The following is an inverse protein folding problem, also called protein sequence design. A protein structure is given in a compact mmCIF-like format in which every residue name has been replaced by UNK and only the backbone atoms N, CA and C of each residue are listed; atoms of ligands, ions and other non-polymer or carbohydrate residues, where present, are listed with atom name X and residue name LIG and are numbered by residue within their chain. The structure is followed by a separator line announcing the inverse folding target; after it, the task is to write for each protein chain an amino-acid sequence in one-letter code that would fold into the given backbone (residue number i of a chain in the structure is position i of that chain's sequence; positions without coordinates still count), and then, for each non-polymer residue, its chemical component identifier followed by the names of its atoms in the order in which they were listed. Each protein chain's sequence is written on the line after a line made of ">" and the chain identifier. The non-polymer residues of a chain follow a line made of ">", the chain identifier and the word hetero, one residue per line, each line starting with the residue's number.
data_IF_341602096863
#
_entry.id   IF_341602096863
#
_cell.length_a   1.000
_cell.length_b   1.000
_cell.length_c   1.000
_cell.angle_alpha   90.00
_cell.angle_beta   90.00
_cell.angle_gamma   90.00
#
_symmetry.space_group_name_H-M   'P 1'
#
loop_
_entity.id
_entity.type
_entity.pdbx_description
1 polymer ?
#
# COMPACT_ATOMS: atom_id res chain seq x y z
N UNK A 1 20.67 -26.09 -2.95
CA UNK A 1 20.82 -25.97 -1.93
C UNK A 1 20.82 -24.26 -1.67
N UNK A 2 20.83 -23.57 -2.86
CA UNK A 2 21.14 -22.15 -3.02
C UNK A 2 19.62 -21.39 -2.64
N UNK A 3 18.57 -21.58 -2.72
CA UNK A 3 17.00 -21.88 -3.06
C UNK A 3 16.89 -21.51 -1.15
N UNK A 4 17.09 -22.27 -0.40
CA UNK A 4 17.27 -22.39 1.12
C UNK A 4 17.63 -21.43 1.70
N UNK A 5 18.72 -20.79 1.77
CA UNK A 5 19.43 -19.68 1.73
C UNK A 5 18.38 -18.61 1.41
N UNK A 6 18.01 -18.34 0.76
CA UNK A 6 17.41 -17.13 0.47
C UNK A 6 16.69 -16.89 1.17
N UNK A 7 15.35 -18.10 1.03
CA UNK A 7 14.17 -17.83 2.21
C UNK A 7 15.03 -17.48 3.75
N UNK A 8 16.03 -17.62 3.89
CA UNK A 8 16.49 -17.18 5.68
C UNK A 8 16.87 -15.58 5.43
N UNK A 9 17.11 -14.68 3.99
CA UNK A 9 17.35 -13.72 4.00
C UNK A 9 15.97 -12.88 4.14
N UNK A 10 15.09 -13.50 2.42
CA UNK A 10 14.08 -12.61 2.27
C UNK A 10 12.72 -12.97 3.38
N UNK A 11 12.59 -13.98 4.17
CA UNK A 11 11.83 -13.76 5.54
C UNK A 11 11.85 -12.51 6.63
N UNK A 12 12.59 -12.81 6.99
CA UNK A 12 13.15 -11.46 7.81
C UNK A 12 13.05 -9.80 7.32
N UNK A 13 13.45 -10.01 5.97
CA UNK A 13 13.19 -8.77 5.04
C UNK A 13 11.87 -8.56 4.99
N UNK A 14 11.09 -9.24 4.56
CA UNK A 14 9.49 -9.18 4.97
C UNK A 14 9.09 -8.90 5.76
N UNK A 15 9.19 -9.03 6.91
CA UNK A 15 8.84 -9.17 8.13
C UNK A 15 9.38 -7.59 8.67
N UNK A 16 10.01 -7.43 8.64
CA UNK A 16 11.16 -6.29 8.73
C UNK A 16 10.46 -5.04 8.29
N UNK A 17 9.75 -4.77 7.16
CA UNK A 17 8.95 -3.54 6.47
C UNK A 17 7.43 -3.65 7.39
N UNK A 18 7.18 -4.40 8.14
CA UNK A 18 6.07 -4.13 8.86
C UNK A 18 6.46 -3.37 10.11
N UNK A 19 7.60 -2.93 10.68
CA UNK A 19 7.93 -2.40 11.44
C UNK A 19 8.38 -1.19 11.68
N UNK A 20 7.90 -0.65 10.34
CA UNK A 20 7.69 1.21 10.14
C UNK A 20 7.69 1.90 11.49
N UNK A 21 6.85 1.70 11.88
CA UNK A 21 6.15 2.45 13.34
C UNK A 21 6.96 2.53 14.61
N UNK A 22 8.07 1.08 14.51
CA UNK A 22 8.60 0.80 15.40
C UNK A 22 9.98 1.71 15.44
N UNK A 23 10.28 2.17 13.93
CA UNK A 23 11.45 2.71 13.70
C UNK A 23 11.54 4.41 14.32
N UNK A 24 9.86 4.57 13.91
CA UNK A 24 9.71 5.95 14.19
C UNK A 24 9.70 6.66 15.62
N UNK A 25 9.28 5.17 16.75
CA UNK A 25 9.33 5.13 18.53
C UNK A 25 10.76 5.24 18.76
N UNK A 26 11.61 4.60 18.27
CA UNK A 26 12.79 4.30 18.48
C UNK A 26 13.62 5.53 18.23
N UNK A 27 13.46 6.26 17.12
CA UNK A 27 14.28 7.74 16.56
C UNK A 27 13.77 8.94 17.58
N UNK A 28 12.35 8.63 18.23
CA UNK A 28 11.49 9.77 18.86
C UNK A 28 12.64 9.45 20.36
N UNK A 29 12.53 8.05 21.17
CA UNK A 29 13.35 7.61 22.12
C UNK A 29 14.76 8.49 22.54
N UNK A 30 15.75 8.20 21.09
CA UNK A 30 16.76 8.47 21.43
C UNK A 30 17.31 10.17 20.87
N UNK A 31 16.05 11.23 20.38
CA UNK A 31 16.10 12.09 20.22
C UNK A 31 15.06 12.75 21.69
N UNK A 32 14.53 12.14 22.34
CA UNK A 32 13.46 12.93 23.04
C UNK A 32 13.93 13.74 24.15
N UNK A 33 15.16 14.15 24.54
CA UNK A 33 15.32 15.65 25.19
C UNK A 33 15.39 16.73 24.18
N UNK A 34 15.44 16.32 23.39
CA UNK A 34 15.85 17.24 21.94
C UNK A 34 14.30 17.72 21.49
N UNK A 35 13.43 16.76 21.06
CA UNK A 35 12.17 17.19 20.80
C UNK A 35 11.94 17.51 22.15
N UNK A 36 11.75 17.76 23.37
CA UNK A 36 11.17 18.17 24.42
C UNK A 36 11.30 19.71 24.41
N UNK A 37 12.45 19.79 24.23
CA UNK A 37 12.98 21.41 24.60
C UNK A 37 13.01 22.33 23.19
N UNK A 38 13.00 21.64 21.79
CA UNK A 38 12.93 22.33 20.74
C UNK A 38 11.62 22.29 19.97
N UNK A 39 10.82 21.06 20.22
CA UNK A 39 10.08 21.14 18.98
C UNK A 39 8.70 20.80 20.03
N UNK A 40 8.73 20.18 20.93
CA UNK A 40 7.29 19.76 21.82
C UNK A 40 6.71 21.67 21.63
N UNK A 41 5.73 21.56 21.45
CA UNK A 41 4.65 22.80 21.66
C UNK A 41 3.77 23.56 23.15
N UNK A 42 4.19 22.03 24.27
CA UNK A 42 3.88 22.18 25.93
C UNK A 42 5.44 22.51 26.49
N UNK A 43 6.24 23.25 25.88
CA UNK A 43 7.75 23.65 26.56
C UNK A 43 7.50 24.47 27.50
N UNK A 44 6.64 25.54 26.94
CA UNK A 44 6.17 26.44 28.15
C UNK A 44 4.95 26.77 28.80
N UNK A 45 4.65 25.56 29.04
CA UNK A 45 3.24 25.45 29.67
C UNK A 45 3.43 24.24 30.92
N UNK A 46 2.48 24.36 31.80
CA UNK A 46 2.96 23.38 32.92
C UNK A 46 2.64 21.97 32.54
N UNK A 47 2.39 21.82 31.38
CA UNK A 47 2.42 20.18 30.79
C UNK A 47 3.85 20.23 29.94
N UNK A 48 4.76 20.86 30.23
CA UNK A 48 5.80 20.65 29.89
C UNK A 48 6.64 19.20 30.67
N UNK A 49 6.59 19.29 31.82
CA UNK A 49 6.78 18.25 33.06
C UNK A 49 6.12 16.76 32.08
N UNK A 50 5.37 16.65 32.00
CA UNK A 50 4.09 15.45 31.71
C UNK A 50 4.15 15.48 30.08
N UNK A 51 4.10 15.97 29.38
CA UNK A 51 4.66 15.94 27.63
C UNK A 51 5.62 15.30 26.90
N UNK A 52 6.70 15.78 27.98
CA UNK A 52 8.35 15.34 27.74
C UNK A 52 8.18 15.19 25.74
N UNK A 53 7.66 16.23 25.05
CA UNK A 53 7.92 15.76 23.42
C UNK A 53 6.50 14.60 22.76
N UNK A 54 5.89 13.94 23.77
CA UNK A 54 4.73 13.19 23.30
C UNK A 54 3.58 13.81 22.08
N UNK A 55 3.35 15.25 22.43
CA UNK A 55 2.44 15.95 21.67
C UNK A 55 3.31 15.66 19.94
N UNK A 56 4.70 15.73 20.22
CA UNK A 56 5.14 15.96 18.27
C UNK A 56 5.06 14.19 17.87
N UNK A 57 5.45 13.11 18.86
CA UNK A 57 4.71 11.72 18.73
C UNK A 57 3.62 11.27 17.97
N UNK A 58 2.91 12.00 18.76
CA UNK A 58 1.15 11.72 18.08
C UNK A 58 0.89 12.47 17.27
N UNK A 59 1.37 13.62 16.51
CA UNK A 59 1.38 14.05 15.44
C UNK A 59 1.96 13.50 14.01
N UNK A 60 3.26 13.31 14.46
CA UNK A 60 4.10 12.39 12.97
C UNK A 60 3.16 10.83 13.34
N UNK A 61 2.55 10.02 14.11
CA UNK A 61 1.85 8.63 13.80
C UNK A 61 0.62 9.22 13.19
N UNK A 62 -0.19 9.80 13.38
CA UNK A 62 -0.94 10.63 12.84
C UNK A 62 -1.25 10.86 11.29
N UNK A 63 -0.08 11.38 11.18
CA UNK A 63 0.53 12.07 9.81
C UNK A 63 0.57 10.89 8.75
N UNK A 64 1.10 9.95 9.97
CA UNK A 64 1.70 8.65 8.56
C UNK A 64 0.58 7.48 8.61
N UNK A 65 0.13 7.56 9.51
CA UNK A 65 -1.62 7.15 9.15
C UNK A 65 -2.63 7.25 8.06
N UNK A 66 -2.48 8.43 8.10
CA UNK A 66 -3.42 9.43 6.80
C UNK A 66 -2.83 9.18 5.72
N UNK A 67 -1.75 9.43 5.65
CA UNK A 67 -1.03 9.03 4.48
C UNK A 67 -0.80 7.52 3.91
N UNK A 68 -1.06 6.34 4.49
CA UNK A 68 -1.30 5.35 4.60
C UNK A 68 -2.55 4.88 4.32
N UNK A 69 -3.72 5.95 4.19
CA UNK A 69 -5.44 6.00 4.20
C UNK A 69 -5.25 6.08 2.89
N UNK A 70 -5.13 7.25 2.85
CA UNK A 70 -4.90 8.15 1.21
C UNK A 70 -4.27 7.60 0.56
N UNK A 71 -3.17 6.86 0.39
CA UNK A 71 -2.59 5.74 -0.51
C UNK A 71 -3.46 4.82 -1.13
N UNK A 72 -4.74 4.18 0.12
CA UNK A 72 -5.22 3.07 0.10
C UNK A 72 -5.93 3.40 -0.54
N UNK A 73 -7.38 5.09 -0.36
CA UNK A 73 -7.88 5.59 -1.05
C UNK A 73 -7.95 5.62 -2.71
N UNK A 74 -6.58 5.89 -2.80
CA UNK A 74 -6.10 5.76 -4.60
C UNK A 74 -6.09 4.69 -5.25
N UNK A 75 -5.12 3.70 -4.27
CA UNK A 75 -5.35 2.43 -5.24
C UNK A 75 -6.70 1.58 -4.94
N UNK A 76 -7.77 2.01 -4.19
CA UNK A 76 -8.88 0.90 -4.73
C UNK A 76 -9.42 1.78 -5.99
N UNK A 77 -9.12 2.57 -6.27
CA UNK A 77 -10.03 4.17 -7.66
C UNK A 77 -9.51 3.10 -9.28
N UNK A 78 -7.84 2.67 -8.74
CA UNK A 78 -7.96 1.76 -9.98
C UNK A 78 -7.96 0.45 -10.21
N UNK A 79 -8.72 -0.53 -9.28
CA UNK A 79 -9.05 -1.72 -9.46
C UNK A 79 -10.30 -1.80 -9.92
N UNK A 80 -10.77 -1.34 -11.95
CA UNK A 80 -11.74 -1.25 -12.12
C UNK A 80 -12.17 -3.09 -12.35
N UNK A 81 -13.10 -3.92 -11.27
CA UNK A 81 -13.20 -5.24 -11.30
C UNK A 81 -13.95 -5.37 -12.73
N UNK A 82 -13.04 -5.96 -13.57
CA UNK A 82 -13.41 -7.12 -14.58
C UNK A 82 -14.19 -7.94 -14.34
N UNK A 83 -15.30 -8.04 -14.04
CA UNK A 83 -15.57 -9.90 -13.44
C UNK A 83 -15.67 -10.56 -14.75
N UNK A 84 -14.63 -10.87 -15.07
CA UNK A 84 -14.52 -11.68 -16.10
C UNK A 84 -14.16 -12.97 -15.56
N UNK A 85 -15.61 -14.22 -15.55
CA UNK A 85 -15.63 -15.28 -15.07
C UNK A 85 -14.35 -16.12 -15.72
N UNK A 86 -13.12 -16.40 -15.67
CA UNK A 86 -12.43 -16.93 -16.10
C UNK A 86 -11.83 -18.17 -15.46
N UNK A 87 -12.79 -19.60 -16.31
CA UNK A 87 -12.71 -20.79 -15.31
C UNK A 87 -11.08 -21.05 -15.70
N UNK A 88 -10.43 -20.92 -14.60
CA UNK A 88 -8.87 -21.41 -14.28
C UNK A 88 -9.28 -23.06 -14.33
N UNK A 89 -9.20 -23.85 -15.04
CA UNK A 89 -8.88 -24.98 -15.12
C UNK A 89 -7.14 -25.02 -14.65
N UNK A 90 -6.66 -25.80 -13.92
CA UNK A 90 -5.11 -25.57 -13.57
C UNK A 90 -4.98 -26.81 -13.93
N UNK A 91 -4.39 -27.49 -15.27
CA UNK A 91 -4.18 -28.66 -15.61
C UNK A 91 -2.64 -29.07 -15.06
N UNK A 92 -2.06 -29.41 -14.11
CA UNK A 92 -1.15 -29.66 -14.11
C UNK A 92 0.03 -30.71 -15.04
N UNK A 93 0.29 -30.33 -15.52
CA UNK A 93 0.99 -31.19 -16.96
C UNK A 93 2.56 -31.26 -15.97
N UNK A 94 2.91 -32.31 -15.52
CA UNK A 94 4.64 -32.88 -15.74
C UNK A 94 5.11 -32.14 -17.20
N UNK A 95 5.89 -31.37 -17.24
CA UNK A 95 6.70 -30.88 -17.90
C UNK A 95 7.83 -32.50 -18.44
N UNK A 96 7.20 -32.81 -19.44
CA UNK A 96 8.72 -33.25 -20.84
C UNK A 96 8.74 -32.59 -21.25
N UNK A 97 9.69 -31.83 -21.84
CA UNK A 97 10.48 -30.53 -22.19
C UNK A 97 10.66 -30.85 -23.76
N UNK A 98 9.14 -30.39 -24.56
CA UNK A 98 8.94 -30.20 -25.69
C UNK A 98 8.74 -28.53 -26.09
N UNK A 99 9.84 -28.02 -27.07
CA UNK A 99 9.44 -27.08 -27.26
C UNK A 99 8.17 -26.02 -27.07
N UNK A 100 8.19 -24.96 -26.17
CA UNK A 100 6.76 -24.07 -26.21
C UNK A 100 7.41 -22.90 -27.07
N UNK A 101 7.04 -23.62 -28.83
CA UNK A 101 6.16 -21.86 -29.48
C UNK A 101 5.34 -21.36 -28.67
N UNK A 102 5.75 -20.26 -28.07
CA UNK A 102 4.74 -18.75 -27.55
C UNK A 102 3.82 -18.47 -28.53
N UNK A 103 2.62 -19.20 -28.54
CA UNK A 103 1.28 -18.85 -29.03
C UNK A 103 0.70 -17.98 -28.16
N UNK A 104 1.04 -16.77 -28.11
CA UNK A 104 0.35 -15.62 -28.03
C UNK A 104 -0.55 -15.80 -28.26
N UNK A 105 -2.15 -15.42 -27.22
CA UNK A 105 -3.20 -15.25 -28.04
C UNK A 105 -3.54 -14.18 -28.73
N UNK A 106 -3.64 -14.16 -29.70
CA UNK A 106 -3.76 -13.22 -30.94
C UNK A 106 -4.93 -12.05 -30.38
N UNK A 107 -4.57 -10.86 -30.29
CA UNK A 107 -5.27 -9.84 -29.62
C UNK A 107 -6.46 -9.15 -30.69
N UNK A 108 -7.78 -9.25 -30.12
CA UNK A 108 -8.95 -9.24 -31.34
C UNK A 108 -9.62 -8.27 -30.59
N UNK A 109 -9.67 -7.30 -31.11
CA UNK A 109 -10.14 -5.73 -31.17
C UNK A 109 -11.42 -5.70 -31.48
N UNK A 110 -12.35 -6.69 -30.71
CA UNK A 110 -13.39 -6.73 -31.32
C UNK A 110 -14.71 -6.13 -30.50
N UNK A 111 -14.03 -4.26 -30.15
CA UNK A 111 -14.66 -3.22 -29.48
C UNK A 111 -15.73 -2.43 -30.50
N UNK A 112 -16.64 -2.53 -30.68
CA UNK A 112 -17.79 -1.85 -31.36
C UNK A 112 -18.32 -0.63 -30.16
N UNK A 113 -18.23 0.41 -30.83
CA UNK A 113 -19.32 1.28 -30.08
C UNK A 113 -19.88 2.11 -30.62
N UNK A 114 -21.56 2.32 -30.06
CA UNK A 114 -22.58 3.00 -30.82
C UNK A 114 -22.54 4.50 -29.80
N UNK A 115 -22.32 4.98 -30.70
CA UNK A 115 -22.69 6.75 -29.80
C UNK A 115 -24.22 6.72 -29.59
N UNK A 116 -24.67 7.31 -28.33
CA UNK A 116 -25.92 7.28 -27.87
C UNK A 116 -26.26 9.42 -28.16
N UNK A 117 -26.71 9.09 -29.03
CA UNK A 117 -26.88 11.17 -29.59
C UNK A 117 -28.22 11.74 -28.58
N UNK A 118 -28.32 10.74 -27.57
CA UNK A 118 -29.47 11.60 -26.83
C UNK A 118 -28.69 12.55 -25.68
N UNK A 119 -28.99 13.82 -25.88
CA UNK A 119 -29.13 14.58 -24.23
C UNK A 119 -29.70 13.81 -23.26
N UNK A 120 -28.96 14.08 -21.95
CA UNK A 120 -29.65 13.53 -20.63
C UNK A 120 -30.13 14.78 -20.57
N UNK A 121 -31.44 14.76 -20.14
CA UNK A 121 -32.23 15.61 -19.73
C UNK A 121 -32.52 15.47 -17.98
N UNK A 122 -32.34 15.99 -17.32
CA UNK A 122 -32.82 15.61 -15.68
C UNK A 122 -34.26 15.68 -15.97
N UNK A 123 -34.73 15.07 -14.83
CA UNK A 123 -36.44 15.18 -14.56
C UNK A 123 -37.10 16.24 -14.46
N UNK A 124 -37.98 17.06 -14.99
CA UNK A 124 -38.81 17.99 -15.28
C UNK A 124 -39.91 17.35 -13.29
N UNK A 125 -39.69 18.47 -12.14
CA UNK A 125 -40.61 18.20 -11.38
C UNK A 125 -41.74 18.87 -11.79
#
# INVERSE_FOLDING_TARGET
>A
MKAKQLIWILLPLMLLQSFSSVWLWTVFEFNRDYIAKNECINRFNEKALSCRGQCILMKKMREHEEKEQKNLESRIIDVVFINNQQRFNLDIAFFEEAAAETLLPAYQANYSYRPIFTIFHPPLV
#
